data_IF_440598875491
#
_entry.id   IF_440598875491
#
_cell.length_a   1.000
_cell.length_b   1.000
_cell.length_c   1.000
_cell.angle_alpha   90.00
_cell.angle_beta   90.00
_cell.angle_gamma   90.00
#
_symmetry.space_group_name_H-M   'P 1'
#
loop_
_entity.id
_entity.type
_entity.pdbx_description
1 polymer ?
#
# COMPACT_ATOMS: atom_id res chain seq x y z
N UNK A 1 -15.47 -21.31 -7.72
CA UNK A 1 -14.27 -21.04 -7.34
C UNK A 1 -14.15 -19.45 -7.25
N UNK A 2 -14.36 -18.60 -6.24
CA UNK A 2 -14.13 -17.24 -5.77
C UNK A 2 -12.91 -16.55 -6.75
N UNK A 3 -13.03 -15.66 -7.92
CA UNK A 3 -11.91 -15.62 -7.81
C UNK A 3 -10.71 -14.77 -7.06
N UNK A 4 -9.74 -15.21 -7.59
CA UNK A 4 -8.42 -15.28 -6.24
C UNK A 4 -7.92 -13.55 -6.02
N UNK A 5 -8.53 -13.71 -4.63
CA UNK A 5 -7.83 -11.75 -4.11
C UNK A 5 -6.96 -10.98 -5.19
N UNK A 6 -6.12 -12.11 -5.51
CA UNK A 6 -5.51 -11.01 -6.35
C UNK A 6 -5.56 -10.64 -7.42
N UNK A 7 -6.46 -11.45 -8.12
CA UNK A 7 -7.67 -11.15 -9.52
C UNK A 7 -8.34 -9.67 -9.25
N UNK A 8 -9.00 -9.28 -8.08
CA UNK A 8 -9.76 -8.49 -7.59
C UNK A 8 -8.58 -6.79 -7.44
N UNK A 9 -7.64 -7.71 -6.43
CA UNK A 9 -6.92 -6.62 -6.76
C UNK A 9 -6.30 -6.13 -7.68
N UNK A 10 -5.56 -6.81 -8.59
CA UNK A 10 -5.24 -6.64 -10.32
C UNK A 10 -6.05 -5.78 -11.37
N UNK A 11 -7.38 -6.52 -11.32
CA UNK A 11 -8.59 -5.93 -12.15
C UNK A 11 -8.98 -4.25 -11.55
N UNK A 12 -9.14 -4.02 -10.44
CA UNK A 12 -9.50 -2.41 -9.51
C UNK A 12 -8.60 -1.74 -9.47
N UNK A 13 -7.41 -2.11 -8.58
CA UNK A 13 -6.34 -0.84 -8.70
C UNK A 13 -5.27 -0.86 -10.02
N UNK A 14 -5.32 -1.97 -10.74
CA UNK A 14 -4.14 -1.60 -11.86
C UNK A 14 -5.05 -1.45 -13.17
N UNK A 15 -6.34 -1.45 -13.29
CA UNK A 15 -7.05 -0.75 -14.35
C UNK A 15 -7.42 0.21 -14.01
N UNK A 16 -7.85 0.51 -12.90
CA UNK A 16 -8.28 2.60 -12.74
C UNK A 16 -7.14 3.24 -13.08
N UNK A 17 -5.67 2.98 -12.99
CA UNK A 17 -4.50 4.31 -13.22
C UNK A 17 -4.74 4.25 -14.82
N UNK A 18 -5.18 3.57 -15.59
CA UNK A 18 -5.37 3.48 -17.45
C UNK A 18 -6.50 4.66 -17.59
N UNK A 19 -7.34 4.72 -16.85
CA UNK A 19 -7.97 5.89 -17.36
C UNK A 19 -8.08 7.68 -16.37
N UNK A 20 -6.62 7.54 -15.80
CA UNK A 20 -6.39 8.82 -15.52
C UNK A 20 -5.18 9.28 -15.95
N UNK A 21 -5.10 8.97 -17.17
CA UNK A 21 -3.28 9.53 -17.91
C UNK A 21 -3.79 10.38 -18.90
N UNK A 22 -4.59 10.90 -18.57
CA UNK A 22 -5.29 12.29 -19.53
C UNK A 22 -5.29 13.65 -18.77
N UNK A 23 -5.35 13.30 -17.79
CA UNK A 23 -5.11 15.16 -16.91
C UNK A 23 -4.28 15.32 -15.44
N UNK A 24 -2.95 15.41 -16.41
CA UNK A 24 -1.50 15.82 -15.10
C UNK A 24 -1.45 17.65 -16.16
N UNK A 25 -2.04 18.13 -14.80
CA UNK A 25 -1.18 19.71 -14.92
C UNK A 25 -2.08 20.78 -13.90
N UNK A 26 -0.89 20.66 -12.87
CA UNK A 26 -0.91 22.33 -11.75
C UNK A 26 -1.72 21.76 -10.40
N UNK A 27 -1.46 21.09 -9.54
CA UNK A 27 -1.93 21.61 -8.31
C UNK A 27 -2.00 23.04 -7.70
N UNK A 28 -3.19 23.93 -7.51
CA UNK A 28 -3.27 24.90 -6.78
C UNK A 28 -3.28 24.53 -5.27
N UNK A 29 -3.22 25.98 -4.65
CA UNK A 29 -3.50 25.34 -3.24
C UNK A 29 -4.39 24.73 -2.65
N UNK A 30 -4.58 24.03 -1.69
CA UNK A 30 -5.76 23.45 -1.33
C UNK A 30 -6.88 24.20 -0.59
N UNK A 31 -7.76 24.17 -1.93
CA UNK A 31 -8.83 25.14 -1.51
C UNK A 31 -10.34 24.53 -0.66
N UNK A 32 -10.03 23.17 -0.83
CA UNK A 32 -10.79 22.67 0.15
C UNK A 32 -10.51 22.22 1.39
N UNK A 33 -11.01 22.21 2.65
CA UNK A 33 -10.49 21.36 3.66
C UNK A 33 -11.96 20.81 4.42
N UNK A 34 -11.53 19.26 3.89
CA UNK A 34 -13.20 18.47 4.02
C UNK A 34 -12.99 17.72 5.46
N UNK A 35 -12.07 17.97 6.26
CA UNK A 35 -11.73 17.31 6.95
C UNK A 35 -12.45 17.33 8.41
N UNK A 36 -13.85 18.21 8.34
CA UNK A 36 -15.07 17.93 8.76
C UNK A 36 -16.53 16.95 8.34
N UNK A 37 -16.16 17.36 7.03
CA UNK A 37 -17.30 16.91 6.44
C UNK A 37 -17.71 15.06 7.07
N UNK A 38 -19.04 15.30 6.74
CA UNK A 38 -19.57 13.86 7.15
C UNK A 38 -19.55 12.90 5.68
N UNK A 39 -19.98 11.73 5.90
CA UNK A 39 -19.21 10.40 5.02
C UNK A 39 -21.15 10.93 3.71
N UNK A 40 -21.90 11.38 4.44
CA UNK A 40 -22.99 11.40 3.22
C UNK A 40 -22.65 12.74 2.31
N UNK A 41 -22.14 13.32 3.04
CA UNK A 41 -21.90 15.17 2.37
C UNK A 41 -20.64 14.68 1.41
N UNK A 42 -19.86 14.07 1.51
CA UNK A 42 -18.86 13.81 0.72
C UNK A 42 -19.01 13.10 -0.17
N UNK A 43 -20.43 11.56 -0.11
CA UNK A 43 -21.12 11.37 -1.47
C UNK A 43 -21.85 11.92 -1.94
N UNK A 44 -22.90 12.53 -1.38
CA UNK A 44 -23.42 13.50 -2.28
C UNK A 44 -23.11 14.35 -2.99
N UNK A 45 -21.58 14.63 -2.41
CA UNK A 45 -21.19 15.94 -3.36
C UNK A 45 -20.86 14.99 -4.80
N UNK A 46 -19.81 13.76 -4.19
CA UNK A 46 -19.26 13.27 -5.68
C UNK A 46 -20.30 12.68 -6.26
N UNK A 47 -21.91 12.24 -5.93
CA UNK A 47 -22.96 11.78 -7.25
C UNK A 47 -23.12 13.06 -7.43
N UNK A 48 -23.21 14.56 -7.34
CA UNK A 48 -24.39 15.61 -7.61
C UNK A 48 -23.30 16.72 -8.01
N UNK A 49 -21.82 17.12 -7.67
CA UNK A 49 -21.12 17.99 -8.43
C UNK A 49 -20.85 17.79 -9.43
N UNK A 50 -20.39 18.87 -9.76
CA UNK A 50 -19.55 18.75 -11.54
C UNK A 50 -18.16 19.46 -11.06
N UNK A 51 -17.83 20.28 -10.01
CA UNK A 51 -16.77 20.90 -9.87
C UNK A 51 -15.22 19.76 -9.66
N UNK A 52 -14.76 19.99 -10.66
CA UNK A 52 -13.49 19.01 -10.19
C UNK A 52 -12.31 18.35 -9.30
N UNK A 53 -11.98 20.09 -8.70
CA UNK A 53 -11.31 20.57 -7.87
C UNK A 53 -12.01 19.59 -6.22
N UNK A 54 -13.28 19.53 -6.12
CA UNK A 54 -13.94 19.67 -5.47
C UNK A 54 -13.95 17.91 -4.60
N UNK A 55 -14.54 17.56 -6.22
CA UNK A 55 -14.62 16.06 -6.37
C UNK A 55 -13.47 15.51 -6.08
N UNK A 56 -12.04 15.51 -6.62
CA UNK A 56 -10.56 15.56 -6.03
C UNK A 56 -10.45 15.85 -4.90
N UNK A 57 -10.54 16.45 -4.21
CA UNK A 57 -10.72 17.20 -2.72
C UNK A 57 -11.87 15.83 -1.72
N UNK A 58 -12.69 15.27 -2.34
CA UNK A 58 -13.91 14.78 -1.53
C UNK A 58 -13.06 12.98 -1.62
N UNK A 59 -12.60 12.91 -2.75
CA UNK A 59 -11.50 11.28 -3.30
C UNK A 59 -10.45 11.28 -1.89
N UNK A 60 -9.95 12.35 -2.08
CA UNK A 60 -8.46 12.38 -1.22
C UNK A 60 -8.98 12.05 0.25
N UNK A 61 -9.90 13.00 0.64
CA UNK A 61 -10.67 12.97 2.12
C UNK A 61 -11.55 11.32 2.40
N UNK A 62 -11.39 10.96 1.71
CA UNK A 62 -12.00 9.60 1.42
C UNK A 62 -10.85 8.22 1.56
N UNK A 63 -10.45 8.16 0.74
CA UNK A 63 -9.03 7.92 0.71
C UNK A 63 -7.88 7.74 2.43
N UNK A 64 -7.66 9.24 2.79
CA UNK A 64 -7.56 9.54 4.04
C UNK A 64 -8.05 8.85 5.32
N UNK A 65 -9.29 8.88 5.47
CA UNK A 65 -10.28 8.11 6.19
C UNK A 65 -10.47 6.90 6.06
N UNK A 66 -10.28 6.11 5.19
CA UNK A 66 -10.27 4.73 4.81
C UNK A 66 -8.95 4.28 5.02
N UNK A 67 -7.64 4.78 5.18
CA UNK A 67 -6.18 4.53 5.59
C UNK A 67 -6.59 4.01 6.71
N UNK A 68 -7.04 5.26 7.65
CA UNK A 68 -7.06 5.87 9.59
C UNK A 68 -7.73 4.86 9.98
N UNK A 69 -9.10 3.90 9.35
CA UNK A 69 -9.99 2.76 9.39
C UNK A 69 -9.33 1.70 9.41
N UNK A 70 -8.92 1.35 8.30
CA UNK A 70 -7.92 0.23 8.45
C UNK A 70 -6.95 0.38 9.04
N UNK A 71 -6.04 1.23 9.54
CA UNK A 71 -5.26 1.21 10.48
C UNK A 71 -5.25 0.77 11.71
N UNK A 72 -6.68 1.52 12.04
CA UNK A 72 -7.22 1.23 13.58
C UNK A 72 -7.78 -0.17 13.75
N UNK A 73 -8.86 -0.94 12.40
CA UNK A 73 -9.24 -1.72 12.54
C UNK A 73 -7.86 -2.83 12.36
N UNK A 74 -6.69 -2.81 11.78
CA UNK A 74 -5.72 -3.80 12.05
C UNK A 74 -4.94 -3.86 13.61
N UNK A 75 -5.18 -2.58 14.02
CA UNK A 75 -4.68 -2.50 15.12
C UNK A 75 -5.46 -3.15 16.52
N UNK A 76 -6.74 -2.83 16.20
CA UNK A 76 -8.06 -3.25 17.36
C UNK A 76 -8.47 -4.94 16.89
N UNK A 77 -8.13 -5.89 15.64
CA UNK A 77 -7.76 -6.89 15.41
C UNK A 77 -6.90 -7.84 16.42
N UNK A 78 -6.06 -7.07 16.67
CA UNK A 78 -4.99 -7.56 17.60
C UNK A 78 -5.46 -7.69 18.96
N UNK A 79 -6.50 -7.31 19.31
CA UNK A 79 -7.06 -7.00 20.67
C UNK A 79 -8.23 -7.71 20.98
N UNK A 80 -9.03 -8.27 19.68
CA UNK A 80 -10.16 -8.94 19.62
C UNK A 80 -9.80 -10.74 19.54
N UNK A 81 -8.57 -10.96 19.12
CA UNK A 81 -8.27 -12.65 19.53
C UNK A 81 -7.14 -12.43 20.45
N UNK A 82 -6.34 -11.99 21.36
CA UNK A 82 -6.25 -11.45 22.90
C UNK A 82 -7.40 -12.01 23.68
N UNK A 83 -8.65 -11.50 23.24
CA UNK A 83 -9.75 -11.88 24.65
C UNK A 83 -10.33 -13.22 24.44
N UNK A 84 -10.13 -13.44 23.14
CA UNK A 84 -10.84 -14.88 23.02
C UNK A 84 -9.95 -16.04 23.99
N UNK A 85 -8.71 -15.76 23.67
CA UNK A 85 -7.49 -16.79 24.75
C UNK A 85 -7.91 -16.97 26.08
N UNK A 86 -8.59 -16.49 26.64
CA UNK A 86 -8.85 -16.63 28.07
C UNK A 86 -9.46 -18.48 28.40
N UNK A 87 -9.28 -19.21 28.26
CA UNK A 87 -9.14 -20.20 28.71
C UNK A 87 -9.04 -20.45 30.40
N UNK A 88 -10.26 -21.02 31.33
CA UNK A 88 -10.32 -20.83 32.99
C UNK A 88 -9.09 -21.20 33.39
N UNK A 89 -8.82 -19.96 34.68
CA UNK A 89 -7.92 -19.91 35.92
C UNK A 89 -8.33 -21.46 36.39
N UNK A 90 -7.80 -22.83 36.11
CA UNK A 90 -8.16 -24.11 37.45
C UNK A 90 -6.80 -24.47 36.44
N UNK A 91 -5.94 -24.26 35.75
CA UNK A 91 -4.85 -25.39 35.47
C UNK A 91 -3.22 -24.84 35.93
N UNK A 92 -3.66 -23.75 36.65
CA UNK A 92 -2.12 -23.21 36.80
C UNK A 92 -1.35 -23.40 38.12
N UNK A 93 -1.70 -24.30 39.11
CA UNK A 93 -1.57 -24.14 40.31
C UNK A 93 -0.94 -25.73 40.56
N UNK A 94 -0.75 -26.44 39.75
CA UNK A 94 0.18 -28.01 40.08
C UNK A 94 1.41 -28.24 39.06
N UNK A 95 2.22 -26.86 39.17
CA UNK A 95 3.37 -27.48 37.91
C UNK A 95 4.19 -26.30 38.91
N UNK A 96 4.19 -26.08 40.31
CA UNK A 96 5.43 -25.71 40.94
C UNK A 96 5.93 -26.68 42.02
N UNK A 97 6.31 -27.94 41.29
CA UNK A 97 7.59 -28.68 42.10
C UNK A 97 8.12 -29.68 41.53
N UNK A 98 8.95 -29.11 40.64
CA UNK A 98 10.75 -30.06 40.32
C UNK A 98 10.51 -31.04 39.42
N UNK A 99 11.64 -30.67 37.96
CA UNK A 99 11.65 -31.71 37.08
C UNK A 99 12.27 -30.69 35.96
N UNK A 100 13.62 -30.50 35.91
CA UNK A 100 14.23 -29.46 34.57
C UNK A 100 14.06 -30.30 33.09
N UNK A 101 13.59 -29.59 32.04
CA UNK A 101 13.63 -29.67 31.08
C UNK A 101 14.11 -28.68 30.32
N UNK A 102 15.19 -28.64 29.21
CA UNK A 102 14.77 -27.36 28.18
C UNK A 102 13.59 -27.46 27.36
N UNK A 103 13.59 -26.07 27.21
CA UNK A 103 12.38 -25.55 25.86
C UNK A 103 11.86 -24.09 25.73
N UNK A 104 13.02 -24.03 24.78
CA UNK A 104 12.56 -22.00 24.01
C UNK A 104 11.43 -22.07 24.23
N UNK A 105 11.27 -20.91 24.96
CA UNK A 105 10.13 -20.20 24.84
C UNK A 105 10.41 -18.67 23.62
N UNK A 106 9.89 -18.81 22.72
CA UNK A 106 10.35 -17.75 21.62
C UNK A 106 9.38 -16.33 22.10
N UNK A 107 9.49 -15.31 22.29
CA UNK A 107 9.18 -14.00 22.62
C UNK A 107 8.26 -13.49 21.34
N UNK A 108 6.68 -14.02 21.24
CA UNK A 108 5.64 -13.30 20.39
C UNK A 108 5.73 -11.88 20.45
N UNK A 109 5.95 -11.01 21.24
CA UNK A 109 5.80 -9.80 21.54
C UNK A 109 6.61 -8.89 20.59
N UNK A 110 7.97 -9.43 20.88
CA UNK A 110 9.01 -8.75 19.08
C UNK A 110 8.79 -8.94 17.83
N UNK A 111 7.85 -9.64 17.70
CA UNK A 111 7.68 -9.87 16.17
C UNK A 111 6.79 -8.84 15.61
N UNK A 112 5.50 -8.27 16.49
CA UNK A 112 4.43 -7.29 16.16
C UNK A 112 4.85 -5.82 15.50
N UNK A 113 5.95 -5.54 16.31
CA UNK A 113 6.62 -3.76 16.32
C UNK A 113 7.72 -4.19 15.24
N UNK A 114 8.19 -5.14 14.97
CA UNK A 114 8.83 -5.24 13.20
C UNK A 114 8.52 -5.02 12.33
N UNK A 115 7.17 -6.01 12.22
CA UNK A 115 6.20 -5.53 10.86
C UNK A 115 5.75 -4.17 10.75
N UNK A 116 5.70 -3.57 11.49
CA UNK A 116 5.23 -2.17 11.33
C UNK A 116 5.79 -1.17 10.81
N UNK A 117 7.50 -1.39 11.07
CA UNK A 117 8.46 -0.51 9.62
C UNK A 117 8.89 -1.31 9.00
N UNK A 118 8.65 -3.16 8.77
CA UNK A 118 9.60 -3.36 8.05
C UNK A 118 8.95 -2.95 6.25
N UNK A 119 10.24 -2.76 5.82
CA UNK A 119 10.35 -2.12 4.25
C UNK A 119 10.05 -3.20 3.74
N UNK A 120 8.99 -3.71 2.32
CA UNK A 120 8.80 -4.89 1.67
C UNK A 120 8.67 -4.81 0.58
N UNK A 121 9.42 -5.40 -0.95
CA UNK A 121 9.11 -4.79 -1.96
C UNK A 121 8.87 -5.82 -2.99
N UNK A 122 8.10 -5.79 -3.75
CA UNK A 122 7.00 -7.02 -4.48
C UNK A 122 7.46 -6.19 -6.35
N UNK A 123 7.05 -7.14 -6.95
CA UNK A 123 7.18 -7.29 -7.83
C UNK A 123 5.63 -8.26 -9.18
N UNK A 124 5.08 -8.00 -9.91
CA UNK A 124 3.93 -8.84 -10.25
C UNK A 124 3.76 -8.75 -11.66
N UNK A 125 3.91 -9.51 -12.63
CA UNK A 125 3.59 -9.53 -14.25
C UNK A 125 2.17 -8.78 -14.48
N UNK A 126 2.28 -7.92 -15.83
CA UNK A 126 0.74 -7.74 -15.99
C UNK A 126 0.23 -9.00 -16.98
N UNK A 127 -0.85 -9.25 -16.26
CA UNK A 127 -2.06 -10.26 -17.32
C UNK A 127 -3.05 -9.08 -17.64
N UNK A 128 -2.92 -8.51 -19.37
CA UNK A 128 -3.80 -8.18 -19.79
C UNK A 128 -5.06 -9.30 -19.63
N UNK A 129 -6.61 -8.85 -19.89
CA UNK A 129 -7.70 -9.72 -20.39
C UNK A 129 -7.74 -10.11 -21.75
N UNK A 130 -7.01 -9.24 -22.40
CA UNK A 130 -6.81 -9.65 -24.02
C UNK A 130 -6.08 -10.38 -24.29
N UNK A 131 -5.05 -10.88 -23.39
CA UNK A 131 -3.35 -11.53 -23.77
C UNK A 131 -3.92 -12.93 -22.90
N UNK A 132 -4.74 -13.52 -22.94
CA UNK A 132 -5.47 -14.45 -22.62
C UNK A 132 -4.87 -15.49 -23.43
N UNK A 133 -4.87 -15.00 -24.94
CA UNK A 133 -5.30 -16.14 -25.99
C UNK A 133 -3.78 -16.40 -26.83
N UNK A 134 -3.00 -15.36 -26.55
CA UNK A 134 -1.76 -14.83 -27.22
C UNK A 134 -0.53 -15.28 -26.52
N UNK A 135 -0.46 -16.20 -25.40
CA UNK A 135 0.32 -16.76 -24.72
C UNK A 135 2.13 -16.80 -25.26
N UNK A 136 2.24 -16.57 -26.34
CA UNK A 136 4.03 -17.10 -26.84
C UNK A 136 4.61 -15.92 -27.57
N UNK A 137 4.09 -14.75 -27.59
CA UNK A 137 4.86 -13.35 -27.87
C UNK A 137 4.22 -11.74 -27.27
N UNK A 138 4.20 -11.60 -26.48
CA UNK A 138 3.53 -10.61 -26.31
C UNK A 138 4.41 -10.39 -24.85
N UNK A 139 5.44 -8.95 -24.96
CA UNK A 139 5.90 -8.89 -23.77
C UNK A 139 4.95 -8.17 -22.76
N UNK A 140 5.35 -9.06 -21.31
CA UNK A 140 4.76 -8.73 -20.33
C UNK A 140 5.04 -7.43 -19.41
N UNK A 141 4.35 -6.92 -19.45
CA UNK A 141 4.69 -5.75 -18.23
C UNK A 141 4.83 -5.41 -17.02
N UNK A 142 5.80 -4.91 -16.02
CA UNK A 142 5.60 -5.18 -14.62
C UNK A 142 4.60 -4.20 -13.79
N UNK A 143 4.07 -4.61 -12.79
CA UNK A 143 4.26 -3.80 -11.36
C UNK A 143 4.58 -3.70 -10.17
N UNK A 144 5.17 -3.08 -10.11
CA UNK A 144 6.10 -2.94 -8.44
C UNK A 144 5.07 -2.21 -7.71
N UNK A 145 5.96 -1.99 -5.91
CA UNK A 145 5.51 -1.68 -4.79
C UNK A 145 5.91 -1.86 -3.85
N UNK A 146 6.53 -0.89 -3.31
CA UNK A 146 7.05 -0.63 -1.66
C UNK A 146 6.24 -0.47 -1.01
N UNK A 147 6.05 -1.35 0.31
CA UNK A 147 5.36 -1.10 1.17
C UNK A 147 6.34 -0.35 2.54
N UNK A 148 5.82 1.08 3.22
CA UNK A 148 6.64 0.77 3.90
C UNK A 148 5.84 0.28 5.34
N UNK A 149 6.36 -0.65 6.13
CA UNK A 149 5.30 -1.49 7.01
C UNK A 149 3.96 -1.73 6.47
N UNK A 150 2.63 -1.75 6.50
CA UNK A 150 1.55 -2.01 5.66
C UNK A 150 1.04 -1.26 4.62
N UNK A 151 1.84 -0.11 4.21
CA UNK A 151 0.91 0.68 3.46
C UNK A 151 2.03 0.89 2.84
N UNK A 152 1.68 1.29 1.10
CA UNK A 152 2.12 1.38 -0.21
C UNK A 152 2.73 2.70 0.31
N UNK A 153 4.06 3.11 0.09
CA UNK A 153 4.81 4.13 -0.26
C UNK A 153 5.50 4.40 -1.29
N UNK A 154 5.69 3.39 -2.35
CA UNK A 154 5.65 3.89 -3.77
C UNK A 154 5.50 2.59 -4.60
N UNK A 155 4.75 3.08 -5.63
CA UNK A 155 4.38 1.61 -7.04
C UNK A 155 5.01 2.58 -8.17
N UNK A 156 5.15 1.55 -9.48
CA UNK A 156 5.88 1.55 -10.39
C UNK A 156 5.32 0.53 -11.60
N UNK A 157 4.37 1.26 -12.46
CA UNK A 157 4.29 0.28 -13.54
C UNK A 157 5.08 0.59 -15.13
N UNK A 158 5.42 -0.90 -15.22
CA UNK A 158 6.41 -0.70 -16.88
C UNK A 158 5.49 -1.32 -17.59
N UNK A 159 5.33 -0.62 -18.36
CA UNK A 159 4.67 -0.92 -19.75
C UNK A 159 5.63 -1.51 -21.08
N UNK A 160 5.57 -2.51 -22.01
CA UNK A 160 6.47 -2.36 -23.10
C UNK A 160 6.87 -1.33 -23.85
N UNK A 161 5.37 -0.90 -23.92
CA UNK A 161 5.01 0.48 -25.54
C UNK A 161 4.67 1.55 -24.54
N UNK A 162 4.55 1.67 -23.22
CA UNK A 162 4.59 2.96 -22.66
C UNK A 162 5.44 3.65 -21.75
N UNK A 163 6.12 4.94 -21.22
CA UNK A 163 6.86 5.54 -20.55
C UNK A 163 6.33 4.77 -19.19
N UNK A 164 7.75 4.66 -18.18
CA UNK A 164 7.45 4.57 -16.95
C UNK A 164 6.18 5.03 -16.49
N UNK A 165 5.26 4.25 -15.36
CA UNK A 165 4.35 5.21 -14.60
C UNK A 165 5.29 5.62 -13.42
N UNK A 166 5.15 6.31 -12.44
CA UNK A 166 5.81 6.48 -11.12
C UNK A 166 4.95 7.15 -10.19
N UNK A 167 4.86 6.36 -8.94
CA UNK A 167 3.47 7.02 -8.16
C UNK A 167 3.96 6.70 -6.77
N UNK A 168 4.05 7.96 -5.87
CA UNK A 168 4.65 8.24 -4.50
C UNK A 168 3.17 8.45 -3.37
N UNK A 169 4.04 8.15 -2.32
CA UNK A 169 2.79 8.45 -1.27
C UNK A 169 2.98 9.78 -1.35
N UNK A 170 1.10 10.24 -0.94
CA UNK A 170 0.69 11.47 -0.46
C UNK A 170 0.36 12.31 -1.92
N UNK A 171 1.36 12.14 -2.70
CA UNK A 171 0.87 13.42 -4.04
C UNK A 171 0.23 12.50 -5.12
N UNK A 172 0.39 10.59 -5.13
CA UNK A 172 -0.17 9.97 -6.27
C UNK A 172 -1.48 9.12 -5.85
N UNK A 173 -1.66 9.42 -3.93
CA UNK A 173 -2.35 8.74 -3.25
C UNK A 173 -3.85 8.02 -3.77
N UNK A 174 -4.49 8.86 -4.84
CA UNK A 174 -5.97 8.39 -5.37
C UNK A 174 -5.67 7.54 -6.59
N UNK A 175 -4.33 7.36 -7.17
CA UNK A 175 -3.74 6.43 -8.15
C UNK A 175 -3.14 5.30 -7.53
N UNK A 176 -2.58 5.48 -6.27
CA UNK A 176 -1.67 4.00 -5.81
C UNK A 176 -2.70 2.58 -5.02
N UNK A 177 -2.34 1.55 -5.06
CA UNK A 177 -2.99 0.63 -4.09
C UNK A 177 -3.85 1.44 -2.81
N UNK A 178 -4.76 1.14 -2.65
CA UNK A 178 -5.88 1.62 -1.00
C UNK A 178 -5.72 0.34 -0.15
N UNK A 179 -4.94 -1.07 -0.70
CA UNK A 179 -5.08 -2.08 0.05
C UNK A 179 -3.88 -2.22 1.35
N UNK A 180 -4.11 -2.40 2.56
CA UNK A 180 -2.60 -2.69 3.30
C UNK A 180 -2.18 -4.01 2.55
N UNK A 181 -1.00 -4.20 2.97
CA UNK A 181 0.08 -5.22 2.81
C UNK A 181 -0.61 -6.74 3.34
N UNK A 182 -1.11 -6.89 4.31
CA UNK A 182 -2.10 -8.21 4.24
C UNK A 182 -3.03 -8.58 3.90
N UNK A 183 -3.95 -7.50 3.23
CA UNK A 183 -5.11 -7.04 2.58
C UNK A 183 -4.73 -7.32 0.85
N UNK A 184 -3.84 -7.05 0.72
CA UNK A 184 -3.02 -7.04 -1.04
C UNK A 184 -3.20 -8.80 -1.59
N UNK A 185 -2.52 -9.29 -0.53
CA UNK A 185 -2.24 -10.86 -0.56
C UNK A 185 -0.49 -11.25 -1.41
N UNK A 186 -0.11 -10.29 -1.43
CA UNK A 186 1.03 -9.98 -2.19
C UNK A 186 2.19 -10.93 -1.22
N UNK A 187 1.66 -10.81 0.20
CA UNK A 187 2.59 -11.85 0.84
C UNK A 187 2.76 -13.55 0.56
N UNK A 188 1.28 -13.90 0.15
CA UNK A 188 1.32 -15.18 0.06
C UNK A 188 1.63 -15.73 -1.28
N UNK A 189 1.56 -14.58 -2.64
CA UNK A 189 2.18 -14.82 -3.74
C UNK A 189 3.79 -15.26 -3.78
N UNK A 190 4.37 -16.43 -4.06
CA UNK A 190 5.57 -16.96 -4.41
C UNK A 190 6.47 -16.17 -5.50
N UNK A 191 7.21 -15.68 -5.70
CA UNK A 191 8.37 -14.92 -6.23
C UNK A 191 7.48 -13.48 -6.76
N UNK A 192 6.69 -13.36 -5.76
CA UNK A 192 6.04 -11.49 -5.53
C UNK A 192 7.22 -10.47 -4.90
N UNK A 193 7.83 -10.92 -3.72
CA UNK A 193 8.70 -10.62 -3.20
C UNK A 193 10.50 -10.51 -3.74
N UNK A 194 10.72 -8.87 -3.94
CA UNK A 194 11.41 -8.70 -4.34
C UNK A 194 12.69 -8.42 -3.18
N UNK A 195 14.09 -7.93 -3.74
CA UNK A 195 15.19 -7.60 -3.02
C UNK A 195 14.78 -5.65 -3.06
N UNK A 196 15.03 -5.06 -1.45
CA UNK A 196 15.20 -3.76 -1.72
C UNK A 196 16.06 -3.17 -2.88
N UNK A 197 17.13 -4.01 -3.69
CA UNK A 197 17.78 -3.29 -4.46
C UNK A 197 17.77 -3.65 -5.62
N UNK A 198 16.88 -4.71 -6.00
CA UNK A 198 15.90 -4.67 -7.38
C UNK A 198 15.10 -3.80 -7.93
N UNK A 199 14.02 -3.25 -6.51
CA UNK A 199 13.16 -2.17 -6.55
C UNK A 199 14.03 -0.89 -7.10
N UNK A 200 15.07 -0.78 -6.22
CA UNK A 200 15.71 0.96 -6.24
C UNK A 200 16.31 0.86 -7.70
N UNK A 201 17.27 0.25 -8.14
CA UNK A 201 17.86 -0.21 -9.47
C UNK A 201 17.04 0.37 -10.71
N UNK A 202 15.49 -0.28 -10.53
CA UNK A 202 14.46 0.06 -11.56
C UNK A 202 14.10 1.43 -11.49
N UNK A 203 13.79 1.85 -10.14
CA UNK A 203 13.49 2.39 -10.06
C UNK A 203 14.42 3.96 -9.79
N UNK A 204 15.34 4.15 -9.90
CA UNK A 204 16.24 5.15 -10.06
C UNK A 204 16.32 5.51 -11.84
N UNK A 205 16.67 3.91 -12.45
CA UNK A 205 16.64 3.65 -13.89
C UNK A 205 15.23 4.50 -14.61
N UNK A 206 14.22 4.87 -14.03
CA UNK A 206 12.83 5.02 -14.60
C UNK A 206 12.49 6.24 -14.18
N UNK A 207 13.66 7.48 -13.66
CA UNK A 207 14.02 8.42 -12.75
C UNK A 207 12.88 8.64 -11.82
N UNK A 208 13.01 7.98 -11.28
CA UNK A 208 12.11 8.23 -10.06
C UNK A 208 12.29 8.91 -8.56
N UNK A 209 14.21 8.90 -9.03
CA UNK A 209 14.68 9.48 -7.48
C UNK A 209 13.92 11.33 -7.98
N UNK A 210 14.55 11.59 -9.19
CA UNK A 210 14.15 12.76 -8.99
C UNK A 210 12.74 13.16 -9.31
N UNK A 211 11.75 12.32 -9.45
CA UNK A 211 9.87 12.37 -9.59
C UNK A 211 9.82 12.59 -7.66
N UNK A 212 10.79 11.81 -7.47
CA UNK A 212 10.35 11.92 -5.14
C UNK A 212 11.22 12.61 -4.78
N UNK A 213 12.03 13.60 -5.48
CA UNK A 213 12.62 14.65 -4.92
C UNK A 213 12.07 16.37 -5.12
N UNK A 214 11.65 16.22 -6.39
CA UNK A 214 10.28 17.29 -7.05
C UNK A 214 9.13 16.77 -6.05
N UNK A 215 8.34 16.39 -5.74
CA UNK A 215 7.70 15.70 -4.51
C UNK A 215 7.90 16.21 -3.06
N UNK A 216 8.74 15.71 -2.98
CA UNK A 216 9.48 16.64 -1.61
C UNK A 216 9.72 18.43 -1.53
N UNK A 217 10.15 18.38 -2.35
CA UNK A 217 10.37 19.64 -2.18
C UNK A 217 9.27 21.04 -2.85
N UNK A 218 7.85 20.20 -3.23
CA UNK A 218 7.06 20.65 -3.40
C UNK A 218 5.84 20.37 -2.33
N UNK A 219 6.44 19.74 -1.66
CA UNK A 219 5.77 19.03 0.07
C UNK A 219 4.54 18.35 -0.09
N UNK A 220 4.50 17.93 -1.50
CA UNK A 220 3.44 16.94 -2.09
C UNK A 220 4.02 15.28 -1.80
N UNK A 221 4.99 14.84 -1.82
CA UNK A 221 5.02 13.49 -0.82
C UNK A 221 4.92 13.64 0.85
N UNK A 222 4.48 12.44 0.55
CA UNK A 222 4.23 11.93 2.71
C UNK A 222 5.54 11.95 3.07
N UNK A 223 5.56 11.80 4.45
CA UNK A 223 7.00 11.31 5.07
C UNK A 223 6.87 9.90 5.06
N UNK A 224 7.55 9.48 4.67
CA UNK A 224 7.90 7.70 4.29
C UNK A 224 9.07 7.38 4.72
N UNK A 225 9.85 5.94 4.33
CA UNK A 225 11.34 5.77 4.64
C UNK A 225 11.80 6.09 3.24
N UNK A 226 11.30 6.26 2.09
CA UNK A 226 11.86 6.65 0.90
C UNK A 226 12.00 7.71 0.55
N UNK A 227 11.25 8.60 1.73
CA UNK A 227 11.47 10.52 1.63
C UNK A 227 12.53 10.27 2.38
N UNK A 228 12.94 9.76 3.80
CA UNK A 228 13.82 9.80 4.49
C UNK A 228 15.50 9.19 4.05
N UNK A 229 15.50 8.35 3.36
CA UNK A 229 16.64 7.49 2.68
C UNK A 229 16.63 9.23 1.59
N UNK A 230 16.00 9.32 0.92
CA UNK A 230 16.07 10.19 -0.05
C UNK A 230 16.72 11.70 0.87
N UNK A 231 16.81 11.78 1.89
CA UNK A 231 17.35 12.89 2.89
C UNK A 231 18.95 12.78 3.11
N UNK A 232 19.14 11.39 3.74
CA UNK A 232 20.17 10.83 4.25
C UNK A 232 21.39 10.92 2.71
N UNK A 233 20.94 10.51 1.55
CA UNK A 233 21.46 10.67 0.22
C UNK A 233 21.53 12.17 -0.79
N UNK A 234 21.02 13.02 -0.03
CA UNK A 234 21.68 14.15 -0.42
C UNK A 234 22.40 15.21 0.77
N UNK A 235 22.97 14.85 1.54
CA UNK A 235 23.98 15.47 2.88
C UNK A 235 25.40 14.33 2.21
#
# INVERSE_FOLDING_TARGET
MPPDILYIFFNTVVCRTQQVQSQQAIQAPKKYDLSKWKYAELRDTINTSCDIELLEACREEFHRRLKVYHAWKAKNRKRNDEEQQRAPRAITEHAEHVGASKGLLVPVTRQCAVEIKAQRYFRIPFIRPSDHYKELQTKKGWWYAHFDGQWIARQMELHPDKPPVLLIAGKDDTEMCELSLNETGLTRKQGAEILSRQFEEVWEQCGGLEYLKRAVESRQARPTHATAKLQHRLR
#
